data_IF_977431996255
#
_entry.id   IF_977431996255
#
_cell.length_a   1.000
_cell.length_b   1.000
_cell.length_c   1.000
_cell.angle_alpha   90.00
_cell.angle_beta   90.00
_cell.angle_gamma   90.00
#
_symmetry.space_group_name_H-M   'P 1'
#
loop_
_entity.id
_entity.type
_entity.pdbx_description
1 polymer ?
#
# COMPACT_ATOMS: atom_id res chain seq x y z
N UNK A 1 13.76 14.27 -47.49
CA UNK A 1 12.16 14.05 -46.65
C UNK A 1 12.81 13.82 -45.28
N UNK A 2 13.84 14.17 -44.16
CA UNK A 2 14.35 13.76 -42.87
C UNK A 2 12.63 13.55 -42.26
N UNK A 3 12.55 12.49 -42.02
CA UNK A 3 11.57 11.52 -40.97
C UNK A 3 11.62 12.17 -39.42
N UNK A 4 11.36 12.86 -38.62
CA UNK A 4 11.68 13.66 -37.83
C UNK A 4 11.50 12.41 -36.89
N UNK A 5 12.37 11.85 -36.01
CA UNK A 5 12.25 10.61 -34.97
C UNK A 5 10.68 10.44 -33.97
N UNK A 6 10.50 9.46 -34.29
CA UNK A 6 9.05 9.34 -33.00
C UNK A 6 9.43 9.22 -31.98
N UNK A 7 9.31 10.04 -30.81
CA UNK A 7 9.16 9.64 -29.42
C UNK A 7 9.36 8.24 -28.98
N UNK A 8 10.32 7.61 -29.08
CA UNK A 8 10.11 6.76 -28.00
C UNK A 8 10.73 6.75 -26.28
N UNK A 9 9.70 6.42 -25.73
CA UNK A 9 9.55 6.18 -24.59
C UNK A 9 9.83 4.84 -23.86
N UNK A 10 11.14 4.16 -24.10
CA UNK A 10 11.27 3.07 -22.77
C UNK A 10 11.96 3.30 -21.82
N UNK A 11 10.95 2.70 -20.76
CA UNK A 11 12.04 2.48 -19.72
C UNK A 11 12.51 0.80 -19.79
N UNK A 12 14.01 1.08 -19.88
CA UNK A 12 14.98 -0.19 -20.23
C UNK A 12 14.46 -1.38 -19.78
N UNK A 13 14.44 -2.34 -20.23
CA UNK A 13 14.34 -3.45 -20.12
C UNK A 13 13.49 -3.84 -19.29
N UNK A 14 12.19 -3.43 -19.81
CA UNK A 14 10.71 -4.17 -19.49
C UNK A 14 10.13 -4.72 -20.80
N UNK A 15 8.86 -6.13 -20.36
CA UNK A 15 8.28 -6.65 -21.38
C UNK A 15 6.75 -5.83 -21.68
N UNK A 16 6.97 -4.52 -21.59
CA UNK A 16 5.93 -3.60 -21.65
C UNK A 16 5.94 -2.20 -21.97
N UNK A 17 5.43 -2.21 -22.90
CA UNK A 17 5.46 -0.02 -23.79
C UNK A 17 4.02 0.37 -24.21
N UNK A 18 4.17 1.61 -23.99
CA UNK A 18 3.03 2.48 -25.30
C UNK A 18 3.67 3.11 -26.13
N UNK A 19 3.41 2.88 -27.60
CA UNK A 19 3.66 3.49 -28.60
C UNK A 19 2.57 4.24 -29.47
N UNK A 20 3.38 5.72 -29.31
CA UNK A 20 2.29 6.71 -29.63
C UNK A 20 2.41 6.75 -31.24
N UNK A 21 1.13 7.65 -31.81
CA UNK A 21 1.31 7.87 -33.06
C UNK A 21 0.19 9.36 -33.11
N UNK A 22 0.29 10.78 -34.25
CA UNK A 22 -0.73 11.79 -34.22
C UNK A 22 -0.52 12.01 -35.59
N UNK A 23 0.32 11.70 -36.56
CA UNK A 23 0.11 11.82 -38.23
C UNK A 23 0.33 10.40 -38.70
N UNK A 24 -0.26 10.50 -40.14
CA UNK A 24 -0.39 9.26 -40.62
C UNK A 24 0.81 8.38 -41.18
N UNK A 25 2.26 8.49 -41.51
CA UNK A 25 3.54 7.75 -41.39
C UNK A 25 3.21 7.00 -40.09
N UNK A 26 3.47 8.02 -38.99
CA UNK A 26 3.91 7.35 -37.55
C UNK A 26 2.52 6.19 -36.85
N UNK A 27 1.40 6.53 -37.58
CA UNK A 27 0.13 5.12 -37.72
C UNK A 27 0.70 3.65 -37.96
N UNK A 28 1.53 4.12 -39.42
CA UNK A 28 1.56 2.82 -40.33
C UNK A 28 3.35 2.30 -39.13
N UNK A 29 3.85 2.83 -38.92
CA UNK A 29 5.01 2.65 -37.76
C UNK A 29 4.18 1.97 -36.44
N UNK A 30 3.36 2.66 -35.45
CA UNK A 30 2.56 1.84 -34.29
C UNK A 30 2.12 0.57 -35.41
N UNK A 31 1.11 0.14 -36.38
CA UNK A 31 0.63 -0.78 -36.49
C UNK A 31 1.24 -1.78 -36.76
N UNK A 32 2.62 -1.70 -37.72
CA UNK A 32 3.69 -2.75 -37.76
C UNK A 32 4.32 -3.14 -36.40
N UNK A 33 4.74 -2.18 -35.69
CA UNK A 33 5.16 -2.51 -34.51
C UNK A 33 4.48 -2.99 -33.35
N UNK A 34 3.24 -2.63 -33.38
CA UNK A 34 2.30 -3.46 -32.55
C UNK A 34 2.14 -5.19 -32.85
N UNK A 35 2.01 -5.25 -34.21
CA UNK A 35 1.51 -6.50 -34.98
C UNK A 35 3.45 -7.40 -34.42
N UNK A 36 4.55 -6.75 -34.60
CA UNK A 36 5.29 -7.17 -33.99
C UNK A 36 5.29 -8.06 -32.21
N UNK A 37 5.13 -6.81 -31.66
CA UNK A 37 5.02 -7.08 -30.42
C UNK A 37 4.07 -8.39 -30.20
N UNK A 38 3.19 -8.17 -30.90
CA UNK A 38 1.90 -9.06 -30.48
C UNK A 38 2.61 -10.74 -31.53
N UNK A 39 3.51 -10.68 -32.08
CA UNK A 39 4.13 -11.83 -32.80
C UNK A 39 5.27 -12.72 -31.99
N UNK A 40 5.69 -11.99 -31.38
CA UNK A 40 6.80 -11.97 -30.19
C UNK A 40 5.78 -12.47 -29.12
N UNK A 41 4.95 -12.17 -28.91
CA UNK A 41 4.19 -12.59 -27.63
C UNK A 41 4.63 -11.36 -26.14
N UNK A 42 4.63 -10.24 -26.71
CA UNK A 42 5.49 -9.16 -25.61
C UNK A 42 4.55 -8.08 -25.64
N UNK A 43 2.91 -8.28 -24.88
CA UNK A 43 2.07 -7.27 -25.26
C UNK A 43 2.74 -5.71 -25.08
N UNK A 44 2.03 -4.50 -25.82
CA UNK A 44 1.87 -3.65 -25.70
C UNK A 44 0.43 -2.48 -26.11
N UNK A 45 0.59 -1.48 -25.30
CA UNK A 45 -0.49 -0.25 -25.82
C UNK A 45 -0.72 0.25 -26.80
N UNK A 46 -1.81 0.38 -27.81
CA UNK A 46 -1.92 1.78 -28.51
C UNK A 46 -2.03 2.60 -28.18
N UNK A 47 -1.81 3.79 -28.31
CA UNK A 47 -1.86 5.48 -27.89
C UNK A 47 -1.78 5.83 -29.58
N UNK A 48 -2.96 6.20 -30.36
CA UNK A 48 -3.45 6.84 -31.14
C UNK A 48 -4.51 7.98 -30.92
N UNK A 49 -4.28 9.54 -31.72
CA UNK A 49 -5.13 10.07 -31.72
C UNK A 49 -6.51 9.84 -32.28
N UNK A 50 -8.15 10.37 -32.50
CA UNK A 50 -8.74 10.05 -33.06
C UNK A 50 -8.48 11.31 -34.30
N UNK A 51 -8.09 11.95 -34.54
CA UNK A 51 -8.20 13.20 -35.53
C UNK A 51 -6.65 13.41 -36.04
N UNK A 52 -6.28 13.92 -37.42
CA UNK A 52 -5.12 13.84 -37.52
C UNK A 52 -4.06 15.36 -37.63
N UNK A 53 -3.39 15.08 -36.89
CA UNK A 53 -2.48 16.24 -37.09
C UNK A 53 -1.23 16.31 -37.98
N UNK A 54 -1.15 18.04 -38.28
CA UNK A 54 -0.10 18.63 -38.86
C UNK A 54 1.00 18.22 -38.44
N UNK A 55 2.11 18.09 -39.26
CA UNK A 55 3.93 17.69 -38.97
C UNK A 55 4.07 18.74 -38.19
N UNK A 56 3.77 20.45 -38.25
CA UNK A 56 4.31 21.25 -37.38
C UNK A 56 3.35 21.34 -35.66
N UNK A 57 2.28 20.61 -35.23
CA UNK A 57 1.55 21.10 -34.53
C UNK A 57 2.04 20.16 -33.17
N UNK A 58 2.70 20.63 -32.34
CA UNK A 58 3.02 19.86 -31.07
C UNK A 58 2.40 19.77 -30.16
N UNK A 59 0.98 20.23 -30.29
CA UNK A 59 -0.13 20.38 -29.30
C UNK A 59 -0.19 18.62 -29.23
N UNK A 60 -1.08 18.19 -27.68
CA UNK A 60 -1.21 16.85 -27.41
C UNK A 60 -2.89 16.87 -27.21
N UNK A 61 -2.96 15.98 -27.91
CA UNK A 61 -4.71 16.24 -28.13
C UNK A 61 -5.12 15.31 -26.76
N UNK A 62 -6.32 15.34 -26.09
CA UNK A 62 -6.87 15.46 -24.66
C UNK A 62 -7.33 14.07 -24.85
N UNK A 63 -7.41 13.03 -26.09
CA UNK A 63 -7.59 11.64 -26.21
C UNK A 63 -6.10 11.12 -25.59
N UNK A 64 -5.29 11.41 -26.51
CA UNK A 64 -4.06 10.94 -26.61
C UNK A 64 -3.16 11.39 -25.08
N UNK A 65 -3.81 12.46 -24.04
CA UNK A 65 -3.34 12.65 -22.89
C UNK A 65 -3.61 11.91 -22.28
N UNK A 66 -5.23 11.31 -22.40
CA UNK A 66 -5.98 10.56 -21.58
C UNK A 66 -5.49 9.20 -21.46
N UNK A 67 -5.02 8.36 -22.67
CA UNK A 67 -4.32 7.30 -22.68
C UNK A 67 -2.81 7.16 -22.06
N UNK A 68 -2.40 8.41 -22.19
CA UNK A 68 -0.66 8.36 -21.84
C UNK A 68 -0.86 8.49 -20.46
N UNK A 69 -1.35 9.46 -19.37
CA UNK A 69 -1.86 9.81 -18.08
C UNK A 69 -2.19 8.47 -17.73
N UNK A 70 -3.21 7.49 -18.12
CA UNK A 70 -3.65 6.39 -17.42
C UNK A 70 -2.85 5.25 -17.92
N UNK A 71 -1.86 5.00 -18.93
CA UNK A 71 -0.65 3.78 -19.11
C UNK A 71 0.38 4.24 -17.71
N UNK A 72 0.33 5.27 -17.99
CA UNK A 72 1.74 6.20 -16.85
C UNK A 72 1.58 5.37 -15.40
N UNK A 73 0.28 6.06 -15.15
CA UNK A 73 -0.50 5.77 -13.71
C UNK A 73 -0.16 4.40 -13.11
N UNK A 74 -1.05 3.72 -14.36
CA UNK A 74 -0.85 2.05 -14.43
C UNK A 74 0.15 1.45 -14.36
N UNK A 75 0.77 1.87 -15.44
CA UNK A 75 2.66 1.23 -15.17
C UNK A 75 3.57 1.88 -14.11
N UNK A 76 2.90 2.61 -13.63
CA UNK A 76 3.55 3.34 -12.13
C UNK A 76 3.42 2.46 -11.10
N UNK A 77 1.66 2.30 -10.47
CA UNK A 77 1.77 1.39 -9.71
C UNK A 77 2.12 -0.43 -9.65
N UNK A 78 2.29 -0.54 -11.25
CA UNK A 78 2.96 -2.19 -11.27
C UNK A 78 3.95 -2.36 -11.31
N UNK A 79 4.81 -1.10 -11.25
CA UNK A 79 6.55 -1.13 -11.09
C UNK A 79 6.45 -0.68 -9.65
N UNK A 80 6.08 0.05 -8.90
CA UNK A 80 5.68 0.09 -7.73
C UNK A 80 6.01 -1.09 -6.65
N UNK A 81 5.19 -1.82 -6.77
CA UNK A 81 4.94 -3.00 -5.88
C UNK A 81 6.34 -3.78 -6.15
N UNK A 82 6.78 -3.83 -7.39
CA UNK A 82 8.24 -5.02 -7.61
C UNK A 82 8.91 -4.99 -6.36
N UNK A 83 9.27 -6.12 -6.23
CA UNK A 83 10.62 -6.45 -4.82
C UNK A 83 9.96 -5.75 -3.58
N UNK A 84 9.01 -4.87 -3.06
CA UNK A 84 8.58 -4.93 -1.69
C UNK A 84 7.58 -5.92 -1.47
N UNK A 85 6.86 -6.03 0.16
CA UNK A 85 6.55 -7.08 0.72
C UNK A 85 4.99 -6.79 1.21
N UNK A 86 4.41 -7.76 1.07
CA UNK A 86 3.21 -7.90 2.06
C UNK A 86 3.24 -8.35 3.48
N UNK A 87 3.47 -7.71 4.71
CA UNK A 87 2.87 -8.41 5.87
C UNK A 87 2.01 -8.67 5.93
N UNK A 88 2.29 -10.33 6.60
CA UNK A 88 1.06 -10.96 7.22
C UNK A 88 1.33 -10.94 8.89
N UNK A 89 0.22 -10.29 9.39
CA UNK A 89 0.45 -10.14 10.85
C UNK A 89 -0.64 -11.17 11.47
N UNK A 90 0.23 -12.62 12.07
CA UNK A 90 -0.60 -13.53 11.70
C UNK A 90 -1.19 -14.34 10.57
N UNK A 91 -1.88 -15.38 10.92
CA UNK A 91 -2.50 -16.06 10.03
C UNK A 91 -3.80 -15.55 9.31
N UNK A 92 -4.51 -17.22 8.64
CA UNK A 92 -6.11 -17.40 8.96
C UNK A 92 -6.94 -16.79 9.81
N UNK A 93 -8.13 -15.94 9.56
CA UNK A 93 -8.90 -15.05 10.55
C UNK A 93 -10.32 -15.85 9.77
N UNK A 94 -10.84 -16.27 10.87
CA UNK A 94 -12.04 -17.07 11.30
C UNK A 94 -12.19 -18.08 9.60
N UNK A 95 -11.55 -18.77 9.43
CA UNK A 95 -11.74 -19.34 8.15
C UNK A 95 -11.91 -18.41 6.84
N UNK A 96 -12.01 -17.28 6.65
CA UNK A 96 -11.93 -16.45 5.52
C UNK A 96 -10.49 -16.62 4.83
N UNK A 97 -11.40 -17.23 3.68
CA UNK A 97 -10.67 -17.41 2.19
C UNK A 97 -9.62 -16.75 1.40
N UNK A 98 -9.54 -15.83 2.12
CA UNK A 98 -8.78 -14.07 1.65
C UNK A 98 -7.47 -13.73 2.80
N UNK A 99 -7.49 -14.63 3.76
CA UNK A 99 -6.68 -14.63 4.71
C UNK A 99 -5.77 -15.83 4.70
N UNK A 100 -5.91 -16.94 4.02
CA UNK A 100 -5.38 -18.07 3.77
C UNK A 100 -3.99 -16.64 2.25
N UNK A 101 -3.30 -16.50 2.86
CA UNK A 101 -2.23 -15.80 2.36
C UNK A 101 -1.42 -16.92 1.11
N UNK A 102 -1.89 -16.76 -0.12
CA UNK A 102 -0.89 -17.01 -1.45
C UNK A 102 0.11 -16.66 -1.78
N UNK A 103 1.48 -17.04 -1.18
CA UNK A 103 2.78 -16.74 -1.67
C UNK A 103 2.83 -16.99 -3.26
N UNK A 104 2.41 -17.75 -3.89
CA UNK A 104 2.47 -17.61 -5.23
C UNK A 104 1.82 -16.42 -6.15
N UNK A 105 0.78 -16.22 -5.76
CA UNK A 105 0.31 -15.39 -6.35
C UNK A 105 1.10 -13.21 -6.37
N UNK A 106 1.48 -12.97 -4.82
CA UNK A 106 2.16 -12.15 -4.42
C UNK A 106 3.65 -12.51 -5.74
N UNK A 107 4.33 -13.40 -5.11
CA UNK A 107 5.47 -13.79 -6.47
C UNK A 107 5.31 -13.26 -7.96
N UNK A 108 3.99 -14.30 -8.46
CA UNK A 108 4.05 -14.63 -9.90
C UNK A 108 3.62 -13.26 -10.47
N UNK A 109 2.42 -12.77 -9.82
CA UNK A 109 1.84 -12.23 -10.17
C UNK A 109 1.92 -9.99 -10.39
N UNK A 110 2.35 -10.20 -9.17
CA UNK A 110 2.86 -8.79 -8.31
C UNK A 110 4.22 -8.57 -8.49
N UNK A 111 5.20 -9.33 -8.53
CA UNK A 111 6.52 -9.70 -8.17
C UNK A 111 6.76 -9.16 -7.06
N UNK A 112 6.18 -9.72 -5.44
CA UNK A 112 6.05 -9.31 -4.81
C UNK A 112 6.66 -10.23 -3.61
N UNK A 113 7.02 -9.85 -2.67
CA UNK A 113 7.21 -11.01 -1.31
C UNK A 113 6.30 -10.98 -0.28
N UNK A 114 6.44 -12.19 0.40
CA UNK A 114 5.58 -12.43 1.41
C UNK A 114 5.91 -12.20 2.73
N UNK A 115 5.70 -11.62 3.97
CA UNK A 115 6.95 -11.88 5.52
C UNK A 115 5.38 -12.29 5.85
N UNK A 116 5.41 -13.04 6.71
CA UNK A 116 4.64 -13.27 7.71
C UNK A 116 5.29 -13.71 8.98
N UNK A 117 4.61 -12.91 10.02
CA UNK A 117 5.38 -12.86 11.70
C UNK A 117 3.95 -13.39 12.28
N UNK A 118 3.66 -13.83 13.14
CA UNK A 118 2.95 -14.46 14.19
C UNK A 118 2.92 -13.38 15.08
N UNK A 119 1.47 -12.89 15.44
CA UNK A 119 1.25 -11.85 16.26
C UNK A 119 1.37 -11.62 17.70
N UNK A 120 2.35 -13.01 18.09
CA UNK A 120 3.25 -12.80 19.35
C UNK A 120 4.31 -11.92 19.26
N UNK A 121 5.16 -11.31 18.11
CA UNK A 121 5.92 -10.65 17.94
C UNK A 121 5.32 -9.09 18.28
N UNK A 122 3.94 -8.79 17.89
CA UNK A 122 3.26 -7.73 18.35
C UNK A 122 3.17 -7.64 19.67
N UNK A 123 2.69 -8.63 20.39
CA UNK A 123 2.76 -8.53 21.99
C UNK A 123 4.22 -8.45 22.44
N UNK A 124 5.54 -8.66 22.13
CA UNK A 124 6.42 -8.45 22.60
C UNK A 124 7.21 -7.16 22.33
N UNK A 125 7.00 -6.91 21.11
CA UNK A 125 7.32 -4.84 21.01
C UNK A 125 6.51 -4.23 22.09
N UNK A 126 5.33 -4.81 22.10
CA UNK A 126 4.17 -3.69 23.07
C UNK A 126 4.83 -3.76 24.92
N UNK A 127 5.22 -5.49 24.93
CA UNK A 127 5.76 -6.19 26.59
C UNK A 127 7.08 -4.95 26.96
N UNK A 128 7.91 -5.27 26.06
CA UNK A 128 9.19 -4.93 26.12
C UNK A 128 9.69 -3.52 25.56
N UNK A 129 8.47 -2.73 24.86
CA UNK A 129 8.61 -1.38 24.90
C UNK A 129 9.58 -1.20 23.53
N UNK A 130 9.50 -2.02 22.64
CA UNK A 130 10.27 -1.70 21.28
C UNK A 130 9.35 -0.79 20.14
N UNK A 131 9.12 0.63 20.68
CA UNK A 131 8.42 1.70 20.07
C UNK A 131 9.20 3.05 20.43
N UNK A 132 8.83 4.12 20.11
CA UNK A 132 9.31 5.61 20.47
C UNK A 132 8.36 5.81 21.59
N UNK A 133 8.97 5.47 23.04
CA UNK A 133 7.82 5.90 23.99
C UNK A 133 7.38 7.53 24.03
N UNK A 134 8.56 8.77 23.38
CA UNK A 134 7.99 9.84 23.05
C UNK A 134 6.89 10.55 22.17
N UNK A 135 7.15 9.48 20.99
CA UNK A 135 6.01 9.51 19.86
C UNK A 135 4.38 8.90 20.49
N UNK A 136 4.53 7.86 21.41
CA UNK A 136 3.38 7.55 22.00
C UNK A 136 2.52 8.62 23.00
N UNK A 137 3.27 9.37 24.03
CA UNK A 137 3.22 10.26 24.78
C UNK A 137 2.53 11.35 23.63
N UNK A 138 2.61 11.58 22.48
CA UNK A 138 2.27 12.52 21.13
C UNK A 138 1.06 11.97 20.64
N UNK A 139 1.04 10.81 20.63
CA UNK A 139 -0.07 10.37 20.19
C UNK A 139 -1.41 10.18 20.78
N UNK A 140 -1.21 10.18 22.52
CA UNK A 140 -1.91 9.86 23.41
C UNK A 140 -3.03 11.18 23.16
N UNK A 141 -1.45 12.81 23.38
CA UNK A 141 -1.81 13.93 23.79
C UNK A 141 -2.93 14.06 22.50
N UNK A 142 -2.81 14.33 21.53
CA UNK A 142 -3.37 14.35 20.09
C UNK A 142 -4.23 13.29 20.06
N UNK A 143 -4.55 12.07 20.49
CA UNK A 143 -5.90 11.75 20.90
C UNK A 143 -6.84 12.57 21.29
N UNK A 144 -6.50 12.81 22.67
CA UNK A 144 -7.36 13.55 23.85
C UNK A 144 -7.56 14.68 23.03
N UNK A 145 -7.18 15.08 22.22
CA UNK A 145 -7.55 16.74 21.40
C UNK A 145 -8.07 15.89 20.63
N UNK A 146 -8.47 15.34 19.74
CA UNK A 146 -9.32 15.00 18.38
C UNK A 146 -10.04 13.88 18.45
N UNK A 147 -9.94 13.24 19.21
CA UNK A 147 -10.98 12.18 19.64
C UNK A 147 -12.50 12.72 20.30
N UNK A 148 -13.29 12.30 19.53
CA UNK A 148 -14.89 12.62 20.04
C UNK A 148 -15.26 10.81 20.13
N UNK A 149 -15.39 10.58 21.43
CA UNK A 149 -15.70 9.73 21.80
C UNK A 149 -17.25 9.55 21.91
N UNK A 150 -18.04 8.39 21.66
CA UNK A 150 -19.58 8.02 21.14
C UNK A 150 -19.79 7.28 22.88
N UNK A 151 -21.17 7.25 22.66
CA UNK A 151 -21.83 6.00 23.65
C UNK A 151 -21.19 4.86 23.86
N UNK A 152 -21.30 4.49 24.96
CA UNK A 152 -20.72 2.64 25.02
C UNK A 152 -22.13 2.11 25.16
N UNK A 153 -22.55 1.45 23.80
CA UNK A 153 -23.56 0.53 23.92
C UNK A 153 -23.76 -0.99 23.97
N UNK A 154 -22.62 -1.29 25.07
CA UNK A 154 -22.38 -2.29 25.63
C UNK A 154 -23.43 -2.85 26.72
N UNK A 155 -23.76 -3.86 26.97
CA UNK A 155 -24.63 -4.19 27.64
C UNK A 155 -23.60 -3.76 29.37
N UNK A 156 -24.39 -3.21 30.46
CA UNK A 156 -23.86 -2.31 31.52
C UNK A 156 -22.37 -3.05 32.18
N UNK A 157 -22.92 -4.67 32.24
CA UNK A 157 -21.59 -5.19 33.11
C UNK A 157 -20.41 -5.43 32.08
N UNK A 158 -20.27 -5.22 30.71
CA UNK A 158 -19.28 -5.15 29.85
C UNK A 158 -18.87 -3.97 29.87
N UNK A 159 -19.35 -2.77 29.61
CA UNK A 159 -18.94 -1.54 29.70
C UNK A 159 -17.47 -1.08 30.40
N UNK A 160 -16.70 -0.65 29.96
CA UNK A 160 -15.54 -0.21 30.60
C UNK A 160 -15.39 0.83 31.43
N UNK A 161 -14.58 0.66 32.34
CA UNK A 161 -14.70 2.01 33.36
C UNK A 161 -13.65 3.06 32.81
N UNK A 162 -13.50 4.09 32.89
CA UNK A 162 -11.96 4.89 32.54
C UNK A 162 -10.87 5.01 31.95
N UNK A 163 -10.23 4.05 33.22
CA UNK A 163 -9.22 3.70 33.41
C UNK A 163 -8.70 2.57 32.26
N UNK A 164 -9.55 1.44 32.04
CA UNK A 164 -9.69 0.85 31.74
C UNK A 164 -9.56 0.64 29.99
N UNK A 165 -10.35 2.00 29.90
CA UNK A 165 -11.00 2.34 28.26
C UNK A 165 -9.67 3.34 27.83
N UNK A 166 -8.85 4.00 28.70
CA UNK A 166 -7.28 4.55 28.43
C UNK A 166 -6.14 3.55 28.51
N UNK A 167 -6.21 2.52 29.08
CA UNK A 167 -5.49 1.42 28.64
C UNK A 167 -5.64 0.58 26.96
N UNK A 168 -7.23 0.55 27.06
CA UNK A 168 -6.91 0.19 25.39
C UNK A 168 -7.14 1.06 24.16
N UNK A 169 -7.01 2.42 24.60
CA UNK A 169 -6.43 3.26 23.76
C UNK A 169 -5.15 3.33 23.57
N UNK A 170 -4.24 3.27 24.66
CA UNK A 170 -2.84 3.57 24.98
C UNK A 170 -2.21 2.04 24.11
N UNK A 171 -3.28 0.55 24.33
CA UNK A 171 -2.53 0.02 23.25
C UNK A 171 -3.05 -0.41 21.66
N UNK A 172 -4.04 -0.10 21.22
CA UNK A 172 -4.62 0.65 20.27
C UNK A 172 -3.81 1.22 19.63
N UNK A 173 -3.24 2.48 19.84
CA UNK A 173 -1.81 3.57 19.55
C UNK A 173 -0.54 3.07 19.75
N UNK A 174 -0.28 1.92 20.58
CA UNK A 174 0.78 1.04 20.33
C UNK A 174 0.84 0.15 18.98
N UNK A 175 -0.31 -0.20 19.24
CA UNK A 175 -0.24 -1.47 18.00
C UNK A 175 -0.43 -0.88 16.68
N UNK A 176 -0.35 0.46 16.63
CA UNK A 176 -0.51 1.25 15.19
C UNK A 176 0.89 1.21 14.53
N UNK A 177 1.35 2.04 15.86
CA UNK A 177 2.72 2.67 15.50
C UNK A 177 3.57 1.49 15.56
N UNK A 178 3.44 0.15 16.09
CA UNK A 178 4.49 -1.27 15.56
C UNK A 178 3.96 -1.69 14.44
N UNK A 179 3.09 -2.15 14.32
CA UNK A 179 2.75 -2.08 12.81
C UNK A 179 3.70 -1.32 11.98
N UNK A 180 3.31 -0.30 11.94
CA UNK A 180 4.11 0.50 10.98
C UNK A 180 5.43 0.38 10.94
N UNK A 181 6.00 0.71 12.33
CA UNK A 181 7.26 0.04 12.32
C UNK A 181 8.04 -1.09 11.50
N UNK A 182 6.95 -2.24 11.86
CA UNK A 182 7.60 -3.08 11.35
C UNK A 182 7.36 -3.17 9.63
N UNK A 183 5.96 -2.55 9.18
CA UNK A 183 6.00 -2.47 7.98
C UNK A 183 7.47 -2.01 7.26
N UNK A 184 7.47 -0.73 7.54
CA UNK A 184 8.19 0.26 6.71
C UNK A 184 9.96 0.47 7.54
N UNK A 185 10.14 0.10 9.11
CA UNK A 185 10.99 0.23 9.50
C UNK A 185 11.35 2.14 10.68
N UNK A 186 11.99 1.57 11.86
CA UNK A 186 12.15 3.29 12.25
C UNK A 186 13.48 3.45 12.80
N UNK A 187 13.66 4.33 12.54
CA UNK A 187 15.42 4.59 13.02
C UNK A 187 15.29 4.56 14.75
N UNK A 188 14.65 5.20 15.17
CA UNK A 188 14.21 5.20 16.59
C UNK A 188 14.57 4.02 17.70
N UNK A 189 14.04 2.94 16.48
CA UNK A 189 14.55 1.61 17.58
C UNK A 189 15.53 1.39 17.45
N UNK A 190 16.58 1.98 16.77
CA UNK A 190 18.03 1.55 16.31
C UNK A 190 18.65 2.22 17.70
N UNK A 191 18.48 3.39 17.79
CA UNK A 191 18.74 4.49 19.19
C UNK A 191 18.72 3.74 20.75
N UNK A 192 17.40 2.34 20.93
CA UNK A 192 17.23 1.99 21.78
C UNK A 192 17.86 0.67 21.77
N UNK A 193 18.90 0.52 20.90
CA UNK A 193 20.00 -0.88 20.84
C UNK A 193 18.60 -2.17 20.23
N UNK A 194 18.09 -1.58 19.41
CA UNK A 194 16.74 -2.83 18.59
C UNK A 194 16.64 -2.64 17.51
N UNK A 195 18.55 -2.90 17.21
CA UNK A 195 19.22 -2.58 15.28
C UNK A 195 18.05 -3.72 14.64
N UNK A 196 17.98 -4.50 14.34
CA UNK A 196 16.72 -5.86 13.87
C UNK A 196 15.80 -5.39 13.69
N UNK A 197 15.05 -5.13 14.27
CA UNK A 197 13.37 -3.92 14.55
C UNK A 197 13.70 -3.08 13.78
N UNK A 198 14.83 -2.05 13.98
CA UNK A 198 14.79 -0.67 13.06
C UNK A 198 14.59 -1.43 11.67
N UNK A 199 14.73 -2.40 10.91
CA UNK A 199 15.00 -2.05 9.22
C UNK A 199 13.78 -2.21 9.00
N UNK A 200 12.47 -2.80 9.95
CA UNK A 200 11.60 -3.22 9.30
C UNK A 200 11.28 -4.25 7.96
N UNK A 201 10.22 -4.96 7.53
CA UNK A 201 10.04 -5.56 6.46
C UNK A 201 9.55 -5.42 4.81
N UNK A 202 9.74 -3.77 4.87
CA UNK A 202 10.04 -3.60 3.45
C UNK A 202 8.24 -3.48 2.99
N UNK A 203 7.37 -3.52 3.40
CA UNK A 203 6.51 -3.75 3.33
C UNK A 203 5.28 -2.20 2.89
N UNK A 204 4.43 -2.45 1.38
CA UNK A 204 3.70 -1.23 1.41
C UNK A 204 2.43 -1.82 1.48
N UNK A 205 2.20 -3.01 2.09
CA UNK A 205 0.83 -3.33 2.44
C UNK A 205 0.74 -4.16 3.47
N UNK A 206 0.12 -4.40 4.56
CA UNK A 206 -0.11 -4.98 5.74
C UNK A 206 -1.75 -5.96 5.89
N UNK A 207 -1.73 -6.76 6.30
CA UNK A 207 -2.68 -7.84 7.44
C UNK A 207 -2.07 -7.82 8.86
N UNK A 208 -3.86 -7.82 9.70
CA UNK A 208 -3.65 -7.98 11.30
C UNK A 208 -4.59 -9.22 11.20
N UNK A 209 -4.27 -9.79 11.39
CA UNK A 209 -5.47 -11.48 11.80
C UNK A 209 -6.38 -11.32 12.84
N UNK A 210 -5.75 -10.50 13.78
CA UNK A 210 -6.95 -10.21 14.84
C UNK A 210 -7.69 -11.01 15.16
N UNK A 211 -8.65 -11.26 15.39
CA UNK A 211 -9.52 -12.15 15.33
C UNK A 211 -9.37 -13.66 14.86
N UNK A 212 -9.56 -15.32 16.06
CA UNK A 212 -9.79 -14.85 17.04
C UNK A 212 -8.98 -14.68 18.43
N UNK A 213 -8.01 -15.07 17.62
CA UNK A 213 -6.57 -15.98 19.28
C UNK A 213 -5.94 -14.19 19.55
N UNK A 214 -6.15 -13.20 18.90
CA UNK A 214 -5.74 -11.95 19.47
C UNK A 214 -6.90 -10.95 20.12
N UNK A 215 -8.13 -11.62 19.57
CA UNK A 215 -9.35 -10.26 20.01
C UNK A 215 -10.02 -10.78 21.10
N UNK A 216 -10.00 -12.09 21.30
CA UNK A 216 -10.19 -12.93 22.58
C UNK A 216 -9.83 -12.54 23.75
N UNK A 217 -8.29 -12.12 23.90
CA UNK A 217 -7.90 -11.57 25.18
C UNK A 217 -6.92 -10.40 25.34
N UNK A 218 -6.90 -9.63 24.10
CA UNK A 218 -6.09 -8.32 23.56
C UNK A 218 -6.86 -7.64 22.97
N UNK A 219 -6.99 -6.22 23.19
CA UNK A 219 -7.71 -4.76 22.58
C UNK A 219 -7.59 -4.98 21.16
N UNK A 220 -8.88 -4.72 20.45
CA UNK A 220 -8.48 -5.04 18.56
C UNK A 220 -7.79 -3.08 18.43
N UNK A 221 -7.35 -3.53 17.36
CA UNK A 221 -7.02 -1.90 16.56
C UNK A 221 -8.26 -1.73 15.82
N UNK A 222 -9.23 -1.05 16.66
CA UNK A 222 -10.00 -0.47 15.88
C UNK A 222 -9.59 1.38 15.48
N UNK A 223 -9.02 2.20 14.59
CA UNK A 223 -9.05 3.47 14.45
C UNK A 223 -10.39 3.55 14.32
N UNK A 224 -11.22 4.64 14.81
CA UNK A 224 -12.62 5.29 14.75
C UNK A 224 -13.39 4.99 13.44
N UNK A 225 -14.11 4.96 13.26
CA UNK A 225 -15.09 4.30 11.78
C UNK A 225 -14.82 5.27 10.68
N UNK A 226 -13.99 6.28 10.72
CA UNK A 226 -13.62 7.43 9.66
C UNK A 226 -12.05 7.01 9.20
N UNK A 227 -11.66 6.04 10.15
CA UNK A 227 -10.01 6.77 10.01
C UNK A 227 -9.50 5.76 9.41
N UNK A 228 -9.87 4.63 8.55
CA UNK A 228 -9.60 3.80 7.69
C UNK A 228 -8.33 4.32 6.16
N UNK A 229 -8.10 5.80 6.10
CA UNK A 229 -7.37 6.22 5.67
C UNK A 229 -7.02 7.12 5.94
N UNK A 230 -6.46 7.50 7.28
CA UNK A 230 -5.82 8.84 7.69
C UNK A 230 -4.25 8.65 8.19
N UNK A 231 -3.76 9.55 7.79
CA UNK A 231 -2.27 10.09 8.11
C UNK A 231 -1.90 10.05 9.71
N UNK A 232 -1.47 8.46 9.82
CA UNK A 232 -1.12 8.62 11.72
C UNK A 232 0.26 8.60 11.48
N UNK A 233 0.99 10.45 10.95
CA UNK A 233 2.22 11.09 11.33
C UNK A 233 2.00 11.93 11.68
N UNK A 234 2.03 12.54 13.05
CA UNK A 234 2.47 14.12 13.15
C UNK A 234 3.80 14.87 13.03
N UNK A 235 4.34 14.23 12.17
CA UNK A 235 5.15 14.87 10.86
C UNK A 235 4.86 15.03 9.57
N UNK A 236 4.60 15.50 8.94
CA UNK A 236 4.62 16.21 7.51
C UNK A 236 4.40 15.34 6.71
N UNK A 237 3.06 15.11 5.91
CA UNK A 237 2.66 14.62 4.85
C UNK A 237 3.99 13.01 4.33
N UNK A 238 3.28 11.80 5.25
CA UNK A 238 3.91 10.69 4.62
C UNK A 238 2.97 10.11 4.17
N UNK A 239 3.13 9.34 2.65
CA UNK A 239 2.00 8.95 1.63
C UNK A 239 1.15 7.75 2.58
N UNK A 240 -0.28 7.35 2.31
CA UNK A 240 -1.01 6.71 2.75
C UNK A 240 -0.33 5.27 3.08
N UNK A 241 -0.27 4.41 4.02
CA UNK A 241 -0.02 3.10 3.83
C UNK A 241 -1.43 2.88 4.31
N UNK A 242 -1.59 2.01 3.52
CA UNK A 242 -3.03 1.15 3.67
C UNK A 242 -3.15 -0.01 4.81
N UNK A 243 -3.86 0.39 5.62
CA UNK A 243 -3.99 -0.70 6.96
C UNK A 243 -5.25 -0.92 6.79
N UNK A 244 -5.84 -2.27 6.60
CA UNK A 244 -7.14 -2.88 6.87
C UNK A 244 -7.56 -3.64 8.10
N UNK A 245 -7.93 -3.58 8.90
CA UNK A 245 -8.75 -4.46 10.16
C UNK A 245 -9.53 -5.32 9.34
N UNK A 246 -9.23 -6.97 9.64
CA UNK A 246 -9.13 -8.17 8.84
C UNK A 246 -8.10 -8.14 7.92
N UNK A 247 -7.92 -9.76 7.92
CA UNK A 247 -6.73 -10.07 6.68
C UNK A 247 -7.17 -10.49 5.58
N UNK A 248 -8.09 -9.47 5.04
CA UNK A 248 -8.38 -9.89 3.52
C UNK A 248 -7.45 -9.24 2.57
N UNK A 249 -6.73 -10.10 2.43
CA UNK A 249 -5.31 -9.93 1.05
C UNK A 249 -6.04 -9.12 0.10
N UNK A 250 -7.30 -9.44 -0.63
CA UNK A 250 -7.36 -9.45 -1.67
C UNK A 250 -8.71 -8.04 -1.98
N UNK A 251 -8.78 -7.10 -0.50
CA UNK A 251 -8.67 -5.85 0.02
C UNK A 251 -7.73 -5.25 -0.10
N UNK A 252 -6.92 -5.36 -0.08
CA UNK A 252 -5.29 -4.34 0.68
C UNK A 252 -5.14 -3.23 -0.71
N UNK A 253 -5.95 -2.82 -1.76
CA UNK A 253 -5.48 -2.41 -2.72
C UNK A 253 -5.82 -1.04 -2.54
N UNK A 254 -4.58 -0.21 -2.62
CA UNK A 254 -5.05 1.21 -2.53
C UNK A 254 -4.95 1.78 -4.02
N UNK A 255 -6.03 1.92 -4.20
CA UNK A 255 -6.12 3.23 -6.03
C UNK A 255 -4.95 4.04 -5.87
#
# INVERSE_FOLDING_TARGET
MAVKPSTWIQPARKPFGALTALNVPALVYLAAALAAHSQKGIPAFSIYGHDVQDADDTSIPADVEEKLLRFARAGLAVASMKGKSYLSLGGVSMGIAGSIVDHNFFESWLGMKVQAVDMTELRRRIDQKIYDEAELEMALTWADKNFRYGEDENNKQYQRNAEQSRAVLRESLLMAMCIRDMMQGNSKLADIGRVEESLGYNAIAAGFQGQRHWTDHIPMVTPPKRSLTVHLTGMACANPLSWRPKTTVLTAWQC
#
